data_IF_840429583865
#
_entry.id   IF_840429583865
#
_cell.length_a   1.000
_cell.length_b   1.000
_cell.length_c   1.000
_cell.angle_alpha   90.00
_cell.angle_beta   90.00
_cell.angle_gamma   90.00
#
_symmetry.space_group_name_H-M   'P 1'
#
loop_
_entity.id
_entity.type
_entity.pdbx_description
1 polymer ?
#
# COMPACT_ATOMS: atom_id res chain seq x y z
N UNK A 1 54.53 48.67 32.87
CA UNK A 1 54.63 48.67 31.62
C UNK A 1 54.05 47.89 30.46
N UNK A 2 52.32 48.53 30.43
CA UNK A 2 51.18 47.42 30.25
C UNK A 2 52.10 47.50 28.67
N UNK A 3 51.32 46.47 27.58
CA UNK A 3 51.72 46.21 26.12
C UNK A 3 50.26 46.28 25.84
N UNK A 4 49.92 46.97 25.52
CA UNK A 4 48.36 47.00 24.46
C UNK A 4 48.52 45.76 23.59
N UNK A 5 47.56 44.27 24.08
CA UNK A 5 46.95 43.70 23.40
C UNK A 5 46.78 43.62 22.34
N UNK A 6 47.10 44.47 20.99
CA UNK A 6 46.30 44.67 19.69
C UNK A 6 45.92 43.39 19.38
N UNK A 7 44.35 43.21 19.17
CA UNK A 7 43.70 42.17 19.22
C UNK A 7 43.34 41.96 17.46
N UNK A 8 44.37 41.44 16.69
CA UNK A 8 43.83 41.35 15.53
C UNK A 8 42.44 41.26 14.55
N UNK A 9 42.04 42.28 14.29
CA UNK A 9 41.15 42.55 13.24
C UNK A 9 40.78 40.69 12.47
N UNK A 10 39.87 39.97 12.28
CA UNK A 10 39.51 39.37 11.76
C UNK A 10 39.14 39.92 10.35
N UNK A 11 40.22 39.24 9.62
CA UNK A 11 40.02 40.18 7.90
C UNK A 11 38.58 39.33 7.36
N UNK A 12 38.12 40.23 6.54
CA UNK A 12 36.56 40.05 6.05
C UNK A 12 36.98 38.96 5.24
N UNK A 13 36.51 37.91 5.13
CA UNK A 13 36.43 36.53 4.17
C UNK A 13 36.21 37.33 2.57
N UNK A 14 36.96 37.00 1.82
CA UNK A 14 36.57 37.12 0.46
C UNK A 14 35.14 36.92 -0.07
N UNK A 15 34.51 37.47 -0.28
CA UNK A 15 32.82 36.97 -0.79
C UNK A 15 33.06 36.65 -1.48
N UNK A 16 32.78 34.76 -2.08
CA UNK A 16 32.80 34.07 -3.14
C UNK A 16 31.72 34.94 -4.69
N UNK A 17 33.13 35.07 -5.46
CA UNK A 17 33.18 35.69 -6.49
C UNK A 17 31.08 34.91 -7.19
N UNK A 18 30.42 35.38 -7.42
CA UNK A 18 29.64 34.35 -8.45
C UNK A 18 29.87 34.31 -9.67
N UNK A 19 30.73 32.77 -9.99
CA UNK A 19 30.73 33.00 -11.40
C UNK A 19 29.85 32.63 -11.96
N UNK A 20 29.32 33.25 -12.71
CA UNK A 20 28.40 33.11 -13.26
C UNK A 20 28.49 31.53 -14.39
N UNK A 21 27.75 30.63 -14.25
CA UNK A 21 28.12 29.54 -14.85
C UNK A 21 27.04 29.85 -16.23
N UNK A 22 27.84 29.58 -17.16
CA UNK A 22 26.89 29.78 -18.45
C UNK A 22 25.74 28.78 -18.38
N UNK A 23 24.95 29.78 -18.56
CA UNK A 23 23.65 28.62 -18.86
C UNK A 23 23.73 27.83 -19.57
N UNK A 24 24.31 26.67 -19.59
CA UNK A 24 24.09 25.51 -20.58
C UNK A 24 22.16 25.35 -20.11
N UNK A 25 21.45 26.19 -21.74
CA UNK A 25 20.23 26.00 -21.82
C UNK A 25 20.57 24.09 -22.66
N UNK A 26 20.69 23.63 -21.58
CA UNK A 26 19.83 22.05 -21.96
C UNK A 26 18.68 21.92 -22.29
N UNK A 27 18.36 22.14 -23.89
CA UNK A 27 17.50 21.66 -24.54
C UNK A 27 17.30 20.12 -23.65
N UNK A 28 16.47 19.87 -23.29
CA UNK A 28 15.87 18.61 -22.98
C UNK A 28 15.12 18.69 -23.95
N UNK A 29 15.54 17.76 -24.93
CA UNK A 29 14.07 17.36 -25.42
C UNK A 29 12.58 17.01 -24.74
N UNK A 30 11.77 17.84 -25.32
CA UNK A 30 10.27 17.31 -24.73
C UNK A 30 10.41 15.95 -24.54
N UNK A 31 10.29 15.65 -23.33
CA UNK A 31 10.00 14.40 -22.87
C UNK A 31 8.42 14.21 -23.38
N UNK A 32 8.14 13.82 -24.26
CA UNK A 32 6.91 13.41 -24.01
C UNK A 32 6.04 12.18 -23.07
N UNK A 33 5.48 13.44 -22.55
CA UNK A 33 4.92 12.59 -20.90
C UNK A 33 3.90 11.88 -21.80
N UNK A 34 4.22 10.35 -22.11
CA UNK A 34 3.47 9.37 -22.76
C UNK A 34 1.89 9.65 -21.63
N UNK A 35 0.77 9.54 -22.30
CA UNK A 35 -0.44 10.01 -21.44
C UNK A 35 -0.57 8.70 -20.34
N UNK A 36 -0.55 9.00 -19.41
CA UNK A 36 -0.34 8.02 -17.95
C UNK A 36 -1.52 7.22 -18.58
N UNK A 37 -1.28 5.82 -18.79
CA UNK A 37 -2.08 4.66 -19.15
C UNK A 37 -3.20 4.96 -18.73
N UNK A 38 -4.36 4.73 -19.07
CA UNK A 38 -5.66 5.10 -18.71
C UNK A 38 -5.91 3.99 -17.97
N UNK A 39 -6.32 4.64 -16.43
CA UNK A 39 -6.57 3.59 -14.97
C UNK A 39 -7.31 2.31 -15.64
N UNK A 40 -6.71 1.05 -15.64
CA UNK A 40 -7.52 -0.08 -15.38
C UNK A 40 -8.32 -0.05 -15.14
N UNK A 41 -9.52 0.60 -16.40
CA UNK A 41 -11.23 -0.22 -16.38
C UNK A 41 -11.18 -0.66 -15.21
N UNK A 42 -12.51 -1.08 -14.23
CA UNK A 42 -12.47 -2.30 -13.54
C UNK A 42 -13.04 -3.18 -14.64
N UNK A 43 -11.67 -4.18 -14.73
CA UNK A 43 -12.34 -5.55 -16.00
C UNK A 43 -13.14 -5.83 -14.86
N UNK A 44 -14.55 -6.50 -14.71
CA UNK A 44 -15.26 -6.93 -14.23
C UNK A 44 -14.52 -8.68 -13.64
N UNK A 45 -13.32 -8.77 -13.38
CA UNK A 45 -13.14 -10.10 -13.39
C UNK A 45 -13.72 -11.29 -12.99
N UNK A 46 -14.19 -11.90 -13.73
CA UNK A 46 -14.74 -13.28 -14.16
C UNK A 46 -13.85 -13.79 -12.66
N UNK A 47 -14.49 -14.01 -11.37
CA UNK A 47 -13.83 -15.10 -10.80
C UNK A 47 -13.73 -16.25 -11.04
N UNK A 48 -12.12 -16.42 -10.98
CA UNK A 48 -12.27 -17.88 -11.83
C UNK A 48 -12.82 -18.74 -10.26
N UNK A 49 -13.96 -20.12 -10.89
CA UNK A 49 -14.01 -20.97 -10.20
C UNK A 49 -13.62 -21.52 -8.78
N UNK A 50 -12.22 -21.71 -8.73
CA UNK A 50 -11.14 -21.66 -8.00
C UNK A 50 -11.41 -21.28 -6.66
N UNK A 51 -11.34 -19.60 -6.85
CA UNK A 51 -11.30 -18.48 -5.91
C UNK A 51 -12.92 -18.01 -5.48
N UNK A 52 -13.98 -18.27 -6.28
CA UNK A 52 -14.96 -18.53 -5.56
C UNK A 52 -15.03 -19.25 -3.76
N UNK A 53 -14.91 -19.91 -3.72
CA UNK A 53 -14.61 -20.56 -2.77
C UNK A 53 -13.71 -19.65 -1.57
N UNK A 54 -13.24 -18.35 -1.51
CA UNK A 54 -12.40 -17.78 -1.16
C UNK A 54 -13.62 -16.77 -0.21
N UNK A 55 -14.66 -16.76 -1.25
CA UNK A 55 -15.42 -15.37 -1.09
C UNK A 55 -17.04 -16.35 -0.70
N UNK A 56 -16.71 -17.55 -0.82
CA UNK A 56 -18.01 -18.26 0.12
C UNK A 56 -17.83 -18.26 1.71
N UNK A 57 -19.15 -17.50 2.58
CA UNK A 57 -19.07 -17.54 3.45
C UNK A 57 -20.20 -18.30 4.04
N UNK A 58 -19.48 -19.29 4.93
CA UNK A 58 -20.71 -19.76 5.48
C UNK A 58 -21.44 -18.64 6.52
N UNK A 59 -22.76 -18.69 6.58
CA UNK A 59 -23.10 -17.74 8.14
C UNK A 59 -22.40 -18.27 9.15
N UNK A 60 -22.32 -17.52 9.85
CA UNK A 60 -21.73 -17.40 11.54
C UNK A 60 -23.37 -18.43 12.19
N UNK A 61 -22.32 -19.69 12.44
CA UNK A 61 -23.45 -20.68 13.47
C UNK A 61 -23.18 -19.78 14.58
N UNK A 62 -21.66 -19.14 15.10
CA UNK A 62 -20.96 -19.25 16.74
C UNK A 62 -21.74 -17.92 17.18
N UNK A 63 -22.15 -17.84 17.88
CA UNK A 63 -22.83 -16.40 18.55
C UNK A 63 -21.01 -15.76 18.71
N UNK A 64 -20.06 -16.30 19.11
CA UNK A 64 -18.36 -15.61 19.42
C UNK A 64 -18.16 -15.44 18.15
N UNK A 65 -18.26 -15.76 16.90
CA UNK A 65 -18.11 -15.03 15.42
C UNK A 65 -18.95 -13.94 14.99
N UNK A 66 -20.60 -14.05 15.55
CA UNK A 66 -21.01 -12.45 15.32
C UNK A 66 -20.20 -11.38 16.42
N UNK A 67 -20.26 -11.78 17.20
CA UNK A 67 -19.70 -11.25 17.98
C UNK A 67 -18.25 -9.98 17.84
N UNK A 68 -17.12 -11.17 16.86
CA UNK A 68 -16.09 -10.90 16.14
C UNK A 68 -16.31 -10.42 14.90
N UNK A 69 -18.02 -9.97 14.47
CA UNK A 69 -18.24 -9.57 12.93
C UNK A 69 -18.27 -7.63 13.37
N UNK A 70 -17.62 -7.38 14.32
CA UNK A 70 -17.74 -5.50 14.49
C UNK A 70 -17.33 -5.33 13.20
N UNK A 71 -18.05 -3.74 12.35
CA UNK A 71 -17.76 -3.36 11.59
C UNK A 71 -16.32 -2.14 11.61
N UNK A 72 -15.65 -2.62 10.53
CA UNK A 72 -14.41 -2.21 11.17
C UNK A 72 -14.06 -1.03 9.83
N UNK A 73 -14.08 0.12 10.59
CA UNK A 73 -13.60 1.30 10.06
C UNK A 73 -12.68 1.22 8.85
N UNK A 74 -11.20 0.97 9.64
CA UNK A 74 -10.04 0.93 8.62
C UNK A 74 -8.98 -0.27 9.17
N UNK A 75 -9.03 -0.67 8.19
CA UNK A 75 -8.47 -2.33 8.47
C UNK A 75 -7.11 -1.86 8.74
N UNK A 76 -6.58 -1.19 8.32
CA UNK A 76 -4.94 -0.86 9.12
C UNK A 76 -4.70 -1.13 10.23
N UNK A 77 -6.12 -0.51 11.31
CA UNK A 77 -6.07 -0.45 12.36
C UNK A 77 -6.56 -1.88 13.07
N UNK A 78 -7.60 -2.65 12.40
CA UNK A 78 -8.16 -3.78 12.62
C UNK A 78 -7.34 -4.97 12.31
N UNK A 79 -6.15 -4.47 11.60
CA UNK A 79 -5.26 -6.09 11.46
C UNK A 79 -4.10 -5.69 12.52
N UNK A 80 -3.32 -6.09 13.74
CA UNK A 80 -2.35 -6.40 14.34
C UNK A 80 -1.66 -6.35 13.95
N UNK A 81 0.09 -6.20 14.30
CA UNK A 81 1.01 -6.74 13.73
C UNK A 81 1.35 -7.75 13.38
N UNK A 82 1.35 -8.76 14.20
CA UNK A 82 1.67 -10.51 14.17
C UNK A 82 0.43 -10.45 13.01
N UNK A 83 -0.34 -10.05 13.12
CA UNK A 83 -1.54 -10.74 11.53
C UNK A 83 -0.79 -10.07 10.18
N UNK A 84 -1.05 -8.58 10.54
CA UNK A 84 0.04 -8.06 8.94
C UNK A 84 1.60 -8.97 8.53
N UNK A 85 2.22 -9.27 9.51
CA UNK A 85 3.25 -10.14 9.26
C UNK A 85 2.94 -11.39 8.57
N UNK A 86 2.48 -12.40 9.48
CA UNK A 86 1.64 -13.26 8.86
C UNK A 86 0.85 -13.28 7.32
N UNK A 87 -0.05 -12.40 7.30
CA UNK A 87 -0.78 -12.20 6.15
C UNK A 87 0.16 -11.64 4.75
N UNK A 88 1.28 -10.71 5.13
CA UNK A 88 2.16 -10.84 4.49
C UNK A 88 3.39 -11.47 3.78
N UNK A 89 3.69 -12.48 4.35
CA UNK A 89 4.13 -13.77 4.36
C UNK A 89 3.63 -15.04 3.87
N UNK A 90 2.34 -15.28 4.40
CA UNK A 90 1.66 -16.01 3.94
C UNK A 90 0.88 -15.61 2.59
N UNK A 91 0.18 -14.72 2.11
CA UNK A 91 -0.21 -14.18 0.94
C UNK A 91 0.24 -13.36 -0.08
N UNK A 92 1.41 -12.67 0.14
CA UNK A 92 1.88 -11.78 -0.42
C UNK A 92 3.34 -11.81 -0.93
N UNK A 93 3.68 -12.97 -0.32
CA UNK A 93 4.96 -13.70 -0.46
C UNK A 93 6.37 -13.10 0.27
N UNK A 94 6.06 -12.15 1.49
CA UNK A 94 6.99 -11.30 2.25
C UNK A 94 6.84 -10.11 1.63
N UNK A 95 6.25 -9.38 0.46
CA UNK A 95 5.66 -8.46 0.10
C UNK A 95 4.89 -7.26 0.98
N UNK A 96 5.22 -6.61 1.97
CA UNK A 96 4.57 -5.98 2.97
C UNK A 96 4.15 -4.65 2.27
N UNK A 97 4.53 -4.42 1.47
CA UNK A 97 4.31 -2.71 0.66
C UNK A 97 3.07 -3.45 -0.31
N UNK A 98 3.16 -4.59 -0.84
CA UNK A 98 1.42 -5.12 -1.74
C UNK A 98 0.55 -5.32 -0.32
N UNK A 99 0.52 -5.70 0.59
CA UNK A 99 -0.17 -6.01 1.19
C UNK A 99 -0.95 -4.36 2.17
N UNK A 100 0.10 -3.72 2.20
CA UNK A 100 -0.05 -2.10 2.21
C UNK A 100 -0.93 -1.56 1.69
N UNK A 101 -0.78 -1.47 -0.03
CA UNK A 101 -1.36 -0.97 -0.72
C UNK A 101 -2.55 -1.42 -0.74
N UNK A 102 -2.65 -2.96 -0.81
CA UNK A 102 -4.01 -3.32 -0.71
C UNK A 102 -5.01 -3.43 0.05
N UNK A 103 -4.69 -3.07 1.33
CA UNK A 103 -5.21 -2.56 2.24
C UNK A 103 -6.08 -1.11 2.24
N UNK A 104 -4.86 -0.28 1.53
CA UNK A 104 -5.08 1.31 1.44
C UNK A 104 -6.58 1.36 0.24
N UNK A 105 -6.35 0.44 -0.86
CA UNK A 105 -7.27 0.65 -1.95
C UNK A 105 -8.00 0.08 -1.51
N UNK A 106 -8.81 -1.07 -0.84
CA UNK A 106 -9.79 -1.51 -0.20
C UNK A 106 -10.62 -0.35 0.87
N UNK A 107 -9.58 0.16 1.60
CA UNK A 107 -10.25 1.23 2.46
C UNK A 107 -10.91 2.65 1.84
N UNK A 108 -10.46 2.64 0.58
CA UNK A 108 -10.82 3.66 -0.25
C UNK A 108 -12.27 3.30 -1.14
N UNK A 109 -12.53 1.94 -1.34
CA UNK A 109 -13.78 1.30 -2.23
C UNK A 109 -14.69 1.86 -1.10
N UNK A 110 -15.88 1.85 -1.53
CA UNK A 110 -17.30 1.78 -0.53
C UNK A 110 -18.11 0.76 -0.67
N UNK A 111 -17.95 -0.32 -1.47
CA UNK A 111 -18.64 -1.21 -2.00
C UNK A 111 -17.55 -2.78 -1.78
N UNK A 112 -18.36 -3.46 -1.34
CA UNK A 112 -18.05 -4.94 -1.33
C UNK A 112 -17.51 -5.85 -2.45
N UNK A 113 -18.53 -5.40 -2.97
CA UNK A 113 -18.63 -6.13 -4.77
C UNK A 113 -17.19 -5.60 -5.55
N UNK A 114 -17.05 -4.15 -5.17
CA UNK A 114 -15.76 -3.74 -5.93
C UNK A 114 -14.31 -4.42 -5.10
N UNK A 115 -14.50 -4.42 -3.46
CA UNK A 115 -13.62 -5.08 -3.17
C UNK A 115 -12.97 -6.65 -3.35
N UNK A 116 -14.19 -7.40 -3.95
CA UNK A 116 -14.33 -8.75 -4.25
C UNK A 116 -13.37 -8.90 -5.42
N UNK A 117 -13.87 -7.94 -6.86
CA UNK A 117 -13.11 -8.10 -7.71
C UNK A 117 -11.93 -7.73 -7.90
N UNK A 118 -11.26 -6.98 -6.88
CA UNK A 118 -10.20 -6.36 -6.46
C UNK A 118 -8.93 -7.66 -5.68
N UNK A 119 -9.79 -8.05 -5.02
CA UNK A 119 -9.25 -9.33 -4.40
C UNK A 119 -9.34 -10.76 -5.07
N UNK A 120 -9.84 -10.57 -5.83
CA UNK A 120 -9.46 -11.80 -7.01
C UNK A 120 -8.47 -11.25 -8.05
N UNK A 121 -8.97 -10.48 -7.87
CA UNK A 121 -7.35 -10.17 -9.11
C UNK A 121 -6.02 -10.31 -7.97
N UNK A 122 -6.05 -10.40 -6.94
CA UNK A 122 -4.38 -10.32 -6.16
C UNK A 122 -4.49 -12.06 -5.63
N UNK A 123 -5.74 -12.55 -5.73
CA UNK A 123 -5.71 -14.09 -5.49
C UNK A 123 -5.01 -14.90 -6.69
N UNK A 124 -4.95 -14.35 -7.89
CA UNK A 124 -4.65 -15.04 -9.21
C UNK A 124 -3.23 -14.44 -9.31
N UNK A 125 -2.99 -13.42 -9.26
CA UNK A 125 -1.32 -12.42 -9.01
C UNK A 125 -0.56 -14.12 -7.89
N UNK A 126 -0.84 -13.47 -6.28
CA UNK A 126 -0.38 -14.24 -5.82
C UNK A 126 -0.70 -15.93 -4.92
N UNK A 127 -1.66 -16.63 -6.20
CA UNK A 127 -2.00 -18.04 -6.18
C UNK A 127 -2.80 -18.21 -4.68
N UNK A 128 -3.88 -17.49 -4.27
CA UNK A 128 -4.33 -17.75 -2.60
C UNK A 128 -5.41 -18.65 -3.56
N UNK A 129 -5.13 -19.30 -4.28
CA UNK A 129 -6.13 -20.62 -4.55
C UNK A 129 -5.12 -22.19 -4.13
N UNK A 130 -4.17 -21.68 -3.95
CA UNK A 130 -3.25 -22.88 -3.06
C UNK A 130 -3.71 -23.29 -1.77
N UNK A 131 -3.70 -24.39 -1.14
CA UNK A 131 -3.81 -25.34 -0.28
C UNK A 131 -3.32 -24.46 1.16
N UNK A 132 -2.13 -23.93 0.80
CA UNK A 132 -1.51 -22.98 2.11
C UNK A 132 -1.66 -21.97 2.47
N UNK A 133 -2.21 -21.00 1.01
CA UNK A 133 -2.79 -19.83 1.14
C UNK A 133 -4.15 -19.60 1.80
N UNK A 134 -4.76 -20.52 0.95
CA UNK A 134 -6.81 -20.72 0.57
C UNK A 134 -7.07 -20.13 2.05
N UNK A 135 -6.73 -21.13 3.54
CA UNK A 135 -7.05 -21.07 4.60
C UNK A 135 -6.69 -19.24 5.18
N UNK A 136 -5.87 -18.91 4.76
CA UNK A 136 -5.56 -17.46 5.32
C UNK A 136 -6.27 -16.47 4.37
N UNK A 137 -6.23 -16.81 3.24
CA UNK A 137 -6.79 -15.72 2.20
C UNK A 137 -8.51 -15.96 2.75
N UNK A 138 -9.23 -16.70 3.01
CA UNK A 138 -10.84 -17.19 3.27
C UNK A 138 -10.47 -16.11 4.55
N UNK A 139 -9.67 -15.83 5.70
CA UNK A 139 -9.45 -15.18 6.97
C UNK A 139 -9.60 -14.02 6.80
N UNK A 140 -8.60 -13.35 5.55
CA UNK A 140 -8.02 -12.32 5.53
C UNK A 140 -9.82 -11.48 4.60
N UNK A 141 -10.07 -11.97 3.43
CA UNK A 141 -11.72 -12.20 2.78
C UNK A 141 -12.33 -11.65 3.85
N UNK A 142 -12.48 -12.33 4.68
CA UNK A 142 -13.59 -12.12 5.95
C UNK A 142 -13.21 -10.76 6.52
N UNK A 143 -12.28 -10.78 7.20
CA UNK A 143 -11.18 -9.10 7.48
C UNK A 143 -12.31 -8.43 6.77
N UNK A 144 -11.79 -8.21 5.39
CA UNK A 144 -12.18 -7.45 4.31
C UNK A 144 -13.51 -6.93 4.52
N UNK A 145 -14.30 -7.95 4.38
CA UNK A 145 -15.98 -8.21 3.87
C UNK A 145 -16.46 -7.34 6.03
N UNK A 146 -15.92 -7.60 6.62
CA UNK A 146 -16.39 -6.73 7.97
C UNK A 146 -16.04 -5.36 8.35
N UNK A 147 -15.55 -4.36 6.83
CA UNK A 147 -15.35 -3.56 6.93
C UNK A 147 -16.34 -2.29 6.22
N UNK A 148 -17.19 -3.46 5.35
CA UNK A 148 -19.00 -3.13 4.34
C UNK A 148 -19.96 -3.45 5.10
N UNK A 149 -19.70 -4.25 6.25
CA UNK A 149 -21.01 -4.70 6.96
C UNK A 149 -21.31 -3.76 7.78
#
# INVERSE_FOLDING_TARGET
>A
EVVPNRVPTPRPAPRPTVVETPKVEMQVPPVRVAPPPPAPKPVKAKISEEHEDLFEFQEATDLSERLSQSPIKDLNKAMGINERILTTNELFDGNGDALKDALSTINRLSNFDDAKDYLANIAEIYDWASKKKKKKAKIFVKLVRRRFT
#
